data_IF_408363810757
#
_entry.id   IF_408363810757
#
_cell.length_a   1.000
_cell.length_b   1.000
_cell.length_c   1.000
_cell.angle_alpha   90.00
_cell.angle_beta   90.00
_cell.angle_gamma   90.00
#
_symmetry.space_group_name_H-M   'P 1'
#
loop_
_entity.id
_entity.type
_entity.pdbx_description
1 polymer ?
#
# COMPACT_ATOMS: atom_id res chain seq x y z
N UNK A 1 -9.44 32.09 29.98
CA UNK A 1 -8.52 31.59 29.36
C UNK A 1 -8.43 30.34 29.10
N UNK A 2 -8.10 30.53 27.94
CA UNK A 2 -7.85 29.01 27.04
C UNK A 2 -8.58 27.51 27.53
N UNK A 3 -9.66 26.75 26.59
CA UNK A 3 -9.99 25.99 26.68
C UNK A 3 -8.95 25.49 25.56
N UNK A 4 -8.35 24.18 26.31
CA UNK A 4 -7.54 23.28 25.34
C UNK A 4 -8.58 22.61 24.77
N UNK A 5 -8.31 22.18 23.34
CA UNK A 5 -8.77 21.03 22.70
C UNK A 5 -7.52 19.82 22.11
N UNK A 6 -8.06 18.78 22.79
CA UNK A 6 -7.34 17.84 22.63
C UNK A 6 -7.81 17.57 21.28
N UNK A 7 -6.64 17.64 20.10
CA UNK A 7 -6.91 17.04 19.05
C UNK A 7 -6.09 15.63 18.68
N UNK A 8 -7.26 15.04 19.12
CA UNK A 8 -7.49 13.14 18.39
C UNK A 8 -7.21 13.14 17.09
N UNK A 9 -5.62 12.83 17.13
CA UNK A 9 -5.32 12.37 15.64
C UNK A 9 -5.68 11.05 15.75
N UNK A 10 -6.72 10.59 15.12
CA UNK A 10 -7.09 9.40 14.34
C UNK A 10 -6.20 9.19 13.51
N UNK A 11 -5.01 8.73 13.66
CA UNK A 11 -4.30 8.09 12.52
C UNK A 11 -5.02 7.04 12.06
N UNK A 12 -6.11 6.79 10.89
CA UNK A 12 -6.78 5.84 10.45
C UNK A 12 -5.63 5.26 9.24
N UNK A 13 -4.89 4.47 9.87
CA UNK A 13 -4.60 3.91 9.37
C UNK A 13 -5.55 2.77 7.60
N UNK A 14 -6.02 4.18 6.71
CA UNK A 14 -6.15 3.60 5.59
C UNK A 14 -5.94 2.10 5.45
N UNK A 15 -6.17 1.41 4.84
CA UNK A 15 -5.40 -0.21 4.84
C UNK A 15 -5.18 0.33 3.43
N UNK A 16 -3.88 -0.54 2.89
CA UNK A 16 -3.10 0.22 1.33
C UNK A 16 -4.08 -0.92 0.61
N UNK A 17 -4.90 0.08 -0.16
CA UNK A 17 -5.13 -0.40 -1.47
C UNK A 17 -4.35 0.11 -2.64
N UNK A 18 -2.90 -0.34 -2.73
CA UNK A 18 -2.27 0.01 -3.78
C UNK A 18 -1.86 -0.74 -3.95
N UNK A 19 -1.37 -1.02 -5.68
CA UNK A 19 -0.51 -1.77 -6.09
C UNK A 19 0.28 -2.06 -5.69
N UNK A 20 0.30 -3.60 -5.43
CA UNK A 20 1.67 -4.18 -4.66
C UNK A 20 2.42 -5.25 -5.90
N UNK A 21 3.75 -5.19 -5.82
CA UNK A 21 4.49 -5.54 -7.10
C UNK A 21 3.75 -7.35 -7.06
N UNK A 22 3.96 -7.87 -8.19
CA UNK A 22 3.60 -9.26 -8.30
C UNK A 22 2.24 -9.92 -8.17
N UNK A 23 0.79 -8.95 -9.15
CA UNK A 23 -0.19 -9.43 -8.93
C UNK A 23 -0.62 -9.13 -10.27
N UNK A 24 -0.53 -9.57 -11.56
CA UNK A 24 -1.36 -9.90 -12.92
C UNK A 24 -1.43 -8.05 -13.18
N UNK A 25 -0.61 -7.46 -13.37
CA UNK A 25 -0.71 -5.98 -13.40
C UNK A 25 -0.93 -5.52 -14.85
N UNK A 26 -1.74 -5.10 -15.86
CA UNK A 26 -1.94 -4.68 -17.26
C UNK A 26 -0.83 -3.80 -17.15
N UNK A 27 -0.61 -3.33 -17.72
CA UNK A 27 0.85 -2.23 -18.15
C UNK A 27 -0.28 -1.96 -19.61
N UNK A 28 -1.21 -0.51 -19.76
CA UNK A 28 -1.54 -0.40 -20.88
C UNK A 28 -0.71 0.69 -21.83
N UNK A 29 -0.74 0.33 -22.92
CA UNK A 29 0.51 0.75 -23.98
C UNK A 29 -0.49 1.41 -25.47
N UNK A 30 0.12 2.88 -26.04
CA UNK A 30 -0.37 2.64 -27.68
C UNK A 30 0.36 1.71 -28.42
N UNK A 31 -0.21 1.21 -29.22
CA UNK A 31 -0.63 0.26 -30.46
C UNK A 31 -0.27 1.53 -31.71
N UNK A 32 0.42 2.11 -31.57
CA UNK A 32 1.28 3.32 -32.76
C UNK A 32 1.82 2.77 -33.27
N UNK A 33 2.30 2.51 -34.12
CA UNK A 33 3.38 1.88 -34.68
C UNK A 33 5.06 2.53 -34.27
N UNK A 34 6.14 2.13 -33.80
CA UNK A 34 6.73 2.47 -33.14
C UNK A 34 6.92 3.45 -32.05
N UNK A 35 5.90 2.79 -30.93
CA UNK A 35 5.65 3.40 -29.96
C UNK A 35 6.59 2.71 -29.01
N UNK A 36 8.02 3.41 -27.84
CA UNK A 36 8.08 2.67 -27.43
C UNK A 36 7.75 1.77 -26.22
N UNK A 37 7.93 0.32 -26.14
CA UNK A 37 7.42 -0.58 -24.80
C UNK A 37 7.94 -0.38 -23.86
N UNK A 38 7.52 -0.12 -22.38
CA UNK A 38 8.17 -0.45 -21.81
C UNK A 38 8.99 -1.97 -21.08
N UNK A 39 9.94 -2.14 -20.66
CA UNK A 39 10.41 -2.91 -20.26
C UNK A 39 9.51 -3.20 -18.92
N UNK A 40 9.42 -4.54 -18.42
CA UNK A 40 8.67 -4.92 -17.10
C UNK A 40 9.18 -6.05 -16.80
N UNK A 41 9.21 -6.14 -15.10
CA UNK A 41 9.56 -7.04 -14.29
C UNK A 41 8.10 -8.31 -14.40
N UNK A 42 8.30 -9.02 -13.80
CA UNK A 42 7.65 -10.61 -13.59
C UNK A 42 6.57 -10.08 -12.71
N UNK A 43 4.94 -10.42 -13.68
CA UNK A 43 3.90 -10.03 -12.73
C UNK A 43 3.18 -8.99 -13.52
N UNK A 44 4.14 -8.32 -14.36
CA UNK A 44 3.10 -7.04 -15.33
C UNK A 44 2.63 -8.04 -16.89
N UNK A 45 1.52 -7.81 -17.42
CA UNK A 45 1.34 -7.86 -18.76
C UNK A 45 1.13 -6.62 -19.64
N UNK A 46 2.07 -6.45 -20.62
CA UNK A 46 1.71 -4.93 -21.63
C UNK A 46 0.54 -5.83 -22.49
N UNK A 47 -0.26 -4.73 -22.26
CA UNK A 47 -1.71 -4.57 -23.36
C UNK A 47 -1.51 -3.53 -24.41
N UNK A 48 -1.38 -3.54 -25.66
CA UNK A 48 -1.77 -2.46 -26.47
C UNK A 48 -2.61 -2.23 -26.77
N UNK A 49 -3.25 -0.95 -26.83
CA UNK A 49 -4.31 -0.26 -27.34
C UNK A 49 -4.02 1.04 -28.21
N UNK A 50 -4.98 1.33 -29.58
CA UNK A 50 -4.74 3.12 -30.06
C UNK A 50 -5.80 3.58 -29.29
N UNK A 51 -6.76 3.10 -28.60
CA UNK A 51 -7.74 4.16 -28.04
C UNK A 51 -8.07 3.15 -26.41
N UNK A 52 -7.86 3.97 -25.60
CA UNK A 52 -8.90 3.82 -24.13
C UNK A 52 -9.60 4.73 -23.55
N UNK A 53 -10.29 4.75 -22.42
CA UNK A 53 -10.72 4.82 -21.83
C UNK A 53 -10.65 4.93 -20.28
N UNK A 54 -10.53 6.21 -19.09
CA UNK A 54 -10.79 5.97 -17.92
C UNK A 54 -12.47 5.94 -17.94
N UNK A 55 -12.72 4.80 -17.63
CA UNK A 55 -13.88 4.56 -17.60
C UNK A 55 -14.91 4.68 -16.04
N UNK A 56 -15.68 5.49 -15.80
CA UNK A 56 -16.61 5.12 -14.55
C UNK A 56 -18.30 4.45 -14.62
N UNK A 57 -17.84 3.90 -13.54
CA UNK A 57 -19.19 3.27 -13.81
C UNK A 57 -19.70 2.52 -12.52
N UNK A 58 -21.00 2.62 -12.50
CA UNK A 58 -22.21 2.43 -10.74
C UNK A 58 -23.01 1.19 -11.01
N UNK A 59 -22.82 0.34 -10.19
CA UNK A 59 -23.40 -0.94 -9.47
C UNK A 59 -24.88 -0.14 -8.96
N UNK A 60 -26.23 -0.71 -9.16
CA UNK A 60 -27.09 -0.02 -8.64
C UNK A 60 -27.51 -1.44 -7.62
N UNK A 61 -27.12 -2.34 -7.92
CA UNK A 61 -27.07 -3.39 -6.97
C UNK A 61 -26.49 -2.65 -5.05
N UNK A 62 -25.07 -3.17 -5.10
CA UNK A 62 -24.07 -2.62 -4.60
C UNK A 62 -23.91 -1.03 -4.15
N UNK A 63 -24.73 -0.30 -4.82
CA UNK A 63 -24.57 1.59 -4.82
C UNK A 63 -23.08 1.66 -4.49
N UNK A 64 -21.97 1.66 -5.49
CA UNK A 64 -21.03 1.54 -5.57
C UNK A 64 -20.32 1.99 -6.82
N UNK A 65 -19.43 3.18 -6.95
CA UNK A 65 -18.81 3.04 -8.45
C UNK A 65 -17.62 2.53 -8.32
N UNK A 66 -17.59 2.47 -9.83
CA UNK A 66 -15.78 1.85 -9.90
C UNK A 66 -14.87 2.77 -10.80
N UNK A 67 -13.83 2.74 -11.16
CA UNK A 67 -12.82 3.27 -11.90
C UNK A 67 -11.89 2.76 -12.59
N UNK A 68 -12.39 2.45 -14.25
CA UNK A 68 -11.37 1.51 -14.51
C UNK A 68 -10.98 1.53 -15.57
N UNK A 69 -9.68 1.25 -16.91
CA UNK A 69 -9.75 1.74 -17.96
C UNK A 69 -9.82 0.45 -18.59
N UNK A 70 -10.59 1.16 -19.84
CA UNK A 70 -11.32 0.07 -20.91
C UNK A 70 -10.85 0.48 -21.97
N UNK A 71 -10.32 -0.92 -22.26
CA UNK A 71 -9.79 -1.14 -23.98
C UNK A 71 -10.77 -0.82 -25.24
N UNK A 72 -10.48 0.29 -25.83
CA UNK A 72 -11.68 0.35 -26.91
C UNK A 72 -11.68 -0.78 -28.33
N UNK A 73 -10.64 -1.63 -28.19
CA UNK A 73 -10.22 -2.11 -29.51
C UNK A 73 -11.00 -3.69 -29.37
N UNK A 74 -11.56 -3.73 -28.08
CA UNK A 74 -12.08 -5.33 -27.31
C UNK A 74 -13.35 -5.43 -26.56
N UNK A 75 -13.38 -3.82 -26.15
CA UNK A 75 -14.19 -3.92 -24.84
C UNK A 75 -13.88 -4.46 -23.57
N UNK A 76 -12.46 -4.49 -23.58
CA UNK A 76 -12.31 -5.25 -22.41
C UNK A 76 -11.86 -4.04 -21.23
N UNK A 77 -12.47 -4.30 -19.91
CA UNK A 77 -12.26 -3.61 -18.49
C UNK A 77 -11.18 -4.02 -17.74
N UNK A 78 -10.01 -2.73 -17.72
CA UNK A 78 -9.27 -3.66 -16.69
C UNK A 78 -8.88 -2.44 -15.20
N UNK A 79 -9.05 -3.35 -14.02
CA UNK A 79 -9.82 -2.63 -12.76
C UNK A 79 -8.26 -1.20 -12.79
N UNK A 80 -8.82 -0.43 -12.27
CA UNK A 80 -7.84 0.99 -12.43
C UNK A 80 -6.69 0.49 -10.92
N UNK A 81 -7.35 -0.37 -9.73
CA UNK A 81 -6.46 -1.08 -8.99
C UNK A 81 -5.04 -1.81 -8.87
N UNK A 82 -5.31 -2.27 -10.31
CA UNK A 82 -4.16 -2.97 -11.15
C UNK A 82 -4.30 -2.51 -12.70
N UNK A 83 -4.19 -1.57 -12.77
CA UNK A 83 -3.90 -0.81 -14.60
C UNK A 83 -3.13 0.30 -14.64
N UNK A 84 -2.08 0.58 -14.94
CA UNK A 84 -0.91 1.62 -15.25
C UNK A 84 -1.39 1.90 -16.62
N UNK A 85 -1.62 3.04 -16.47
CA UNK A 85 -1.34 3.67 -17.89
C UNK A 85 -0.12 3.93 -18.41
N UNK A 86 0.40 3.64 -19.51
CA UNK A 86 1.68 4.08 -19.67
C UNK A 86 1.80 5.40 -20.39
N UNK A 87 2.87 6.31 -20.08
CA UNK A 87 3.62 7.73 -20.81
C UNK A 87 4.29 7.46 -21.27
N UNK A 88 4.69 7.27 -22.95
CA UNK A 88 6.19 7.04 -22.96
C UNK A 88 7.26 8.53 -23.13
N UNK A 89 8.21 8.23 -23.90
CA UNK A 89 9.49 9.78 -23.93
C UNK A 89 8.92 10.26 -25.05
N UNK A 90 8.10 9.93 -26.14
CA UNK A 90 7.68 10.62 -27.13
C UNK A 90 6.38 11.71 -26.63
N UNK A 91 5.73 11.09 -25.41
CA UNK A 91 4.76 12.01 -24.90
C UNK A 91 5.52 13.70 -24.66
N UNK A 92 6.91 13.75 -23.90
CA UNK A 92 7.35 14.43 -23.54
C UNK A 92 7.13 15.90 -24.65
N UNK A 93 6.31 16.89 -23.51
CA UNK A 93 6.49 18.62 -23.93
C UNK A 93 6.83 19.58 -23.38
N UNK A 94 7.35 20.90 -23.96
CA UNK A 94 7.52 21.55 -23.90
C UNK A 94 6.38 22.61 -22.99
N UNK A 95 6.99 22.82 -21.25
CA UNK A 95 5.79 23.59 -21.19
C UNK A 95 5.60 25.46 -21.93
N UNK A 96 4.55 25.61 -22.78
CA UNK A 96 4.29 26.66 -23.15
C UNK A 96 5.02 28.08 -22.70
N UNK A 97 5.31 29.18 -23.54
CA UNK A 97 5.19 30.31 -22.95
C UNK A 97 3.57 30.71 -22.96
N UNK A 98 3.25 32.01 -21.70
CA UNK A 98 2.61 32.58 -21.49
C UNK A 98 2.26 32.39 -19.85
N UNK A 99 1.64 33.60 -19.14
CA UNK A 99 1.10 33.04 -18.16
C UNK A 99 -0.14 32.36 -17.56
N UNK A 100 -0.49 31.94 -18.61
CA UNK A 100 -1.73 30.98 -18.27
C UNK A 100 -1.24 29.37 -18.48
N UNK A 101 -0.18 28.93 -18.37
CA UNK A 101 0.24 27.35 -18.68
C UNK A 101 1.34 27.40 -17.72
N UNK A 102 1.95 28.36 -16.87
CA UNK A 102 2.58 28.58 -15.52
C UNK A 102 1.89 27.37 -14.79
N UNK A 103 0.98 27.11 -15.06
CA UNK A 103 0.73 25.91 -13.70
C UNK A 103 1.39 24.04 -14.00
N UNK A 104 1.59 24.53 -15.74
CA UNK A 104 2.40 23.22 -16.03
C UNK A 104 3.63 22.81 -15.56
N UNK A 105 4.37 24.20 -14.83
CA UNK A 105 5.66 24.30 -14.41
C UNK A 105 6.99 25.76 -15.10
N UNK A 106 7.85 25.74 -15.16
CA UNK A 106 8.62 27.00 -15.38
C UNK A 106 8.39 26.34 -17.49
N UNK A 107 8.71 27.77 -17.98
CA UNK A 107 8.63 27.77 -19.38
C UNK A 107 9.94 26.47 -19.96
N UNK A 108 9.21 26.40 -20.96
CA UNK A 108 10.13 25.09 -21.62
C UNK A 108 11.01 23.74 -20.62
N UNK A 109 10.03 23.82 -19.55
CA UNK A 109 10.26 22.81 -18.97
C UNK A 109 9.47 21.49 -19.29
N UNK A 110 9.75 20.33 -18.66
CA UNK A 110 9.13 19.01 -19.67
C UNK A 110 7.68 18.44 -18.93
N UNK A 111 6.72 18.10 -19.55
CA UNK A 111 5.69 17.58 -19.39
C UNK A 111 5.79 16.72 -19.99
N UNK A 112 4.97 15.71 -19.58
CA UNK A 112 4.53 14.21 -20.52
C UNK A 112 2.75 14.49 -20.38
N UNK A 113 2.17 14.40 -21.93
CA UNK A 113 0.81 14.87 -22.09
C UNK A 113 0.09 13.44 -22.45
N UNK A 114 -0.98 13.46 -22.63
CA UNK A 114 -1.72 12.70 -23.78
C UNK A 114 -2.71 13.64 -23.98
N UNK A 115 -2.76 14.12 -25.38
CA UNK A 115 -3.49 14.48 -26.15
C UNK A 115 -5.14 14.57 -26.42
N UNK A 116 -5.54 15.63 -26.23
CA UNK A 116 -6.90 15.17 -26.51
C UNK A 116 -7.77 15.00 -27.84
N UNK A 117 -6.53 15.10 -28.60
CA UNK A 117 -7.32 14.73 -30.27
C UNK A 117 -6.24 13.52 -30.65
N UNK A 118 -7.01 12.94 -31.56
CA UNK A 118 -6.76 11.69 -32.17
C UNK A 118 -5.21 11.77 -33.18
N UNK A 119 -5.30 13.01 -33.98
CA UNK A 119 -4.14 13.28 -35.17
C UNK A 119 -2.84 13.52 -33.89
N UNK A 120 -2.66 14.16 -32.89
CA UNK A 120 -1.94 14.65 -32.16
C UNK A 120 -1.36 13.26 -31.51
N UNK A 121 -2.44 12.86 -30.76
CA UNK A 121 -1.92 11.62 -29.80
C UNK A 121 -0.93 10.32 -31.06
N UNK A 122 -1.57 10.28 -32.22
CA UNK A 122 -1.08 9.55 -33.02
C UNK A 122 0.42 10.31 -33.73
N UNK A 123 0.82 11.30 -33.78
CA UNK A 123 2.17 12.06 -33.76
C UNK A 123 3.04 11.69 -32.46
N UNK A 124 2.06 11.69 -31.56
CA UNK A 124 3.16 11.35 -30.14
C UNK A 124 3.27 10.03 -30.01
N UNK A 125 2.80 9.24 -30.39
CA UNK A 125 2.60 7.63 -30.40
C UNK A 125 2.52 7.83 -28.83
N UNK A 126 1.00 8.17 -28.31
CA UNK A 126 0.70 8.36 -27.21
C UNK A 126 -0.32 7.30 -27.53
N UNK A 127 -1.16 6.96 -26.09
CA UNK A 127 -2.73 6.50 -26.02
C UNK A 127 -3.78 7.57 -26.21
N UNK A 128 -4.26 7.51 -27.14
CA UNK A 128 -5.58 8.06 -27.44
C UNK A 128 -6.14 7.45 -26.24
N UNK A 129 -6.32 8.58 -25.35
CA UNK A 129 -6.95 8.41 -23.68
C UNK A 129 -8.31 9.18 -23.55
N UNK A 130 -8.97 8.69 -23.51
CA UNK A 130 -10.64 9.21 -23.01
C UNK A 130 -10.83 9.38 -21.59
N UNK A 131 -12.79 9.78 -21.53
CA UNK A 131 -12.98 9.25 -20.20
C UNK A 131 -14.36 9.24 -20.51
N UNK A 132 -14.89 8.28 -19.83
CA UNK A 132 -16.02 7.45 -20.18
C UNK A 132 -17.19 7.11 -18.58
N UNK A 133 -18.40 7.11 -19.13
CA UNK A 133 -19.19 6.99 -18.08
C UNK A 133 -20.00 5.70 -19.01
N UNK A 134 -19.28 5.24 -19.57
CA UNK A 134 -20.48 4.28 -20.06
C UNK A 134 -20.70 3.17 -19.24
N UNK A 135 -19.97 2.91 -17.51
CA UNK A 135 -21.11 1.71 -16.64
C UNK A 135 -21.94 2.50 -15.96
N UNK A 136 -22.24 3.52 -16.33
CA UNK A 136 -23.47 4.52 -15.84
C UNK A 136 -25.01 4.78 -16.74
N UNK A 137 -25.57 3.81 -16.57
CA UNK A 137 -27.36 4.23 -17.50
C UNK A 137 -27.87 5.67 -16.94
N UNK A 138 -28.26 5.74 -18.50
CA UNK A 138 -28.84 7.00 -18.15
C UNK A 138 -30.33 7.18 -17.46
N UNK A 139 -31.09 8.34 -17.16
CA UNK A 139 -31.86 8.70 -15.72
C UNK A 139 -31.61 7.96 -14.40
N UNK A 140 -30.42 6.96 -13.99
CA UNK A 140 -29.81 6.79 -12.07
C UNK A 140 -29.49 8.11 -11.66
N UNK A 141 -28.90 9.18 -12.53
CA UNK A 141 -28.06 10.02 -11.25
C UNK A 141 -28.90 12.32 -12.39
N UNK A 142 -28.83 12.70 -11.53
CA UNK A 142 -29.49 14.28 -12.04
C UNK A 142 -27.63 14.56 -12.87
N UNK A 143 -28.41 15.94 -13.55
CA UNK A 143 -27.36 16.72 -14.47
C UNK A 143 -27.52 16.20 -15.99
N UNK A 144 -26.11 16.71 -16.49
CA UNK A 144 -26.55 17.13 -17.98
C UNK A 144 -26.56 15.49 -18.98
N UNK A 145 -27.08 15.27 -20.12
CA UNK A 145 -27.09 14.55 -20.91
C UNK A 145 -28.03 12.93 -20.32
N UNK A 146 -28.68 13.52 -19.56
CA UNK A 146 -29.32 12.24 -19.11
C UNK A 146 -28.95 11.37 -18.02
N UNK A 147 -27.58 12.10 -17.81
CA UNK A 147 -27.19 11.95 -16.13
C UNK A 147 -25.68 12.03 -15.60
N UNK A 148 -25.70 13.24 -14.63
CA UNK A 148 -24.16 13.64 -14.18
C UNK A 148 -23.36 12.67 -13.49
N UNK A 149 -22.00 12.68 -14.07
CA UNK A 149 -21.10 12.02 -12.50
C UNK A 149 -20.02 12.77 -12.46
N UNK A 150 -19.93 13.46 -11.07
CA UNK A 150 -18.84 14.64 -11.09
C UNK A 150 -17.56 13.31 -10.47
N UNK A 151 -15.89 13.79 -11.23
CA UNK A 151 -14.99 12.90 -10.86
C UNK A 151 -13.88 14.49 -10.38
N UNK A 152 -13.65 13.76 -9.31
CA UNK A 152 -12.26 15.09 -8.68
C UNK A 152 -11.08 14.52 -8.48
N UNK A 153 -10.13 14.70 -8.81
CA UNK A 153 -9.08 14.28 -7.78
C UNK A 153 -9.05 14.72 -6.62
N UNK A 154 -8.60 13.74 -5.67
CA UNK A 154 -8.89 13.88 -4.03
C UNK A 154 -6.79 13.80 -3.73
N UNK A 155 -6.13 13.26 -4.36
CA UNK A 155 -4.82 13.07 -4.05
C UNK A 155 -4.05 12.60 -5.37
N UNK A 156 -2.62 13.01 -5.50
CA UNK A 156 -1.84 12.30 -6.18
C UNK A 156 -0.59 11.67 -5.30
N UNK A 157 0.20 11.26 -5.71
CA UNK A 157 1.61 10.73 -5.04
C UNK A 157 2.27 10.20 -6.20
N UNK A 158 3.57 10.73 -6.17
CA UNK A 158 4.71 9.95 -7.14
C UNK A 158 5.20 8.95 -6.13
N UNK A 159 5.23 7.21 -6.49
CA UNK A 159 5.69 6.50 -5.70
C UNK A 159 7.39 6.50 -6.48
N UNK A 160 7.38 6.73 -7.16
CA UNK A 160 9.05 6.77 -8.02
C UNK A 160 9.86 7.79 -7.16
N UNK A 161 9.09 8.95 -7.13
CA UNK A 161 10.05 10.14 -6.50
C UNK A 161 9.37 11.07 -5.25
N UNK A 162 9.07 10.52 -4.65
CA UNK A 162 7.85 11.63 -3.57
C UNK A 162 7.47 12.90 -3.43
N UNK A 163 6.58 13.47 -3.47
CA UNK A 163 6.26 14.91 -3.68
C UNK A 163 6.87 15.51 -4.96
N UNK A 164 6.83 14.59 -5.69
CA UNK A 164 7.22 15.44 -7.01
C UNK A 164 5.92 15.16 -7.76
N UNK A 165 5.88 15.94 -9.15
CA UNK A 165 5.20 15.79 -10.07
C UNK A 165 3.81 16.39 -9.63
N UNK A 166 2.74 17.01 -10.40
CA UNK A 166 1.35 16.99 -10.48
C UNK A 166 0.72 16.53 -11.97
N UNK A 167 -0.57 16.21 -11.48
CA UNK A 167 -1.71 15.92 -12.37
C UNK A 167 -2.67 17.08 -12.86
N UNK A 168 -2.63 17.40 -14.44
CA UNK A 168 -3.84 17.98 -14.68
C UNK A 168 -5.02 17.48 -16.15
N UNK A 169 -5.87 17.61 -15.99
CA UNK A 169 -6.85 17.37 -17.17
C UNK A 169 -7.76 18.34 -16.95
N UNK A 170 -7.49 19.27 -18.73
CA UNK A 170 -8.04 20.07 -19.23
C UNK A 170 -7.76 20.33 -20.82
N UNK A 171 -9.09 20.99 -20.76
CA UNK A 171 -9.27 21.66 -22.62
C UNK A 171 -8.71 23.01 -22.87
N UNK A 172 -8.06 23.35 -24.16
CA UNK A 172 -8.13 24.90 -24.71
C UNK A 172 -9.25 25.19 -25.75
N UNK A 173 -9.33 26.28 -24.71
CA UNK A 173 -9.95 27.22 -25.25
C UNK A 173 -9.90 28.58 -25.53
N UNK A 174 -9.95 29.08 -26.82
CA UNK A 174 -9.31 30.49 -26.79
C UNK A 174 -7.62 30.43 -27.17
N UNK A 175 -7.01 29.64 -26.66
CA UNK A 175 -5.59 29.67 -26.16
C UNK A 175 -5.43 29.32 -24.99
N UNK A 176 -6.28 29.13 -24.14
CA UNK A 176 -6.25 28.97 -22.66
C UNK A 176 -6.58 27.59 -22.33
N UNK A 177 -6.01 27.51 -21.12
CA UNK A 177 -6.40 25.95 -20.55
C UNK A 177 -7.50 25.95 -19.53
N UNK A 178 -8.65 25.38 -20.09
CA UNK A 178 -10.25 25.24 -19.09
C UNK A 178 -10.14 23.81 -18.15
N UNK A 179 -9.93 24.39 -17.02
CA UNK A 179 -9.63 22.83 -15.91
C UNK A 179 -10.49 22.45 -16.12
N UNK A 180 -10.81 20.71 -15.95
CA UNK A 180 -11.39 19.90 -15.20
C UNK A 180 -10.96 19.20 -14.61
N UNK A 181 -9.75 18.32 -13.94
CA UNK A 181 -9.14 17.91 -13.02
C UNK A 181 -7.79 18.29 -12.67
N UNK A 182 -7.23 18.50 -11.31
CA UNK A 182 -6.44 18.96 -11.11
C UNK A 182 -6.16 18.68 -9.60
N UNK A 183 -4.61 18.22 -9.32
CA UNK A 183 -4.09 17.78 -8.19
C UNK A 183 -4.00 19.10 -7.50
N UNK A 184 -3.86 20.15 -7.67
CA UNK A 184 -3.18 21.45 -7.02
C UNK A 184 -4.62 22.09 -6.56
N UNK A 185 -4.19 22.53 -5.36
CA UNK A 185 -5.62 23.29 -5.14
C UNK A 185 -5.58 24.94 -5.93
N UNK A 186 -6.48 25.40 -5.75
CA UNK A 186 -6.67 26.39 -6.62
C UNK A 186 -7.45 26.42 -8.17
N UNK A 187 -6.98 25.25 -8.78
CA UNK A 187 -7.88 25.02 -9.83
C UNK A 187 -9.39 24.25 -9.85
N UNK A 188 -9.97 24.09 -10.65
CA UNK A 188 -11.04 23.62 -11.12
C UNK A 188 -10.53 22.03 -10.80
N UNK A 189 -11.01 21.40 -9.79
CA UNK A 189 -11.04 20.20 -9.48
C UNK A 189 -12.61 19.41 -9.65
N UNK A 190 -13.44 19.02 -10.59
CA UNK A 190 -14.44 18.82 -10.98
C UNK A 190 -15.41 18.89 -12.23
N UNK A 191 -15.04 17.19 -12.61
CA UNK A 191 -15.65 16.83 -13.98
C UNK A 191 -16.81 16.16 -13.97
N UNK A 192 -17.87 16.94 -14.91
CA UNK A 192 -18.82 16.14 -15.27
C UNK A 192 -19.18 15.34 -16.14
N UNK A 193 -18.49 13.76 -16.02
CA UNK A 193 -19.19 13.14 -17.15
C UNK A 193 -20.20 12.64 -17.84
N UNK A 194 -21.13 12.65 -18.61
CA UNK A 194 -22.10 12.34 -18.90
C UNK A 194 -22.36 10.58 -19.31
N UNK A 195 -23.50 9.96 -18.67
CA UNK A 195 -24.04 8.82 -18.07
C UNK A 195 -23.74 8.53 -19.69
N UNK A 196 -23.55 6.89 -19.68
CA UNK A 196 -23.38 6.29 -21.07
C UNK A 196 -22.09 7.31 -21.77
N UNK A 197 -21.52 8.45 -21.72
CA UNK A 197 -21.03 9.33 -22.53
C UNK A 197 -19.41 8.94 -22.48
N UNK A 198 -19.00 9.80 -23.67
CA UNK A 198 -17.55 9.59 -23.92
C UNK A 198 -17.04 11.25 -24.44
N UNK A 199 -15.55 11.44 -23.55
CA UNK A 199 -14.91 12.59 -24.04
C UNK A 199 -13.53 13.03 -24.13
N UNK A 200 -12.93 13.52 -24.65
CA UNK A 200 -11.52 13.58 -24.55
C UNK A 200 -10.91 15.35 -23.91
N UNK A 201 -9.82 15.17 -23.50
CA UNK A 201 -9.15 16.64 -22.34
C UNK A 201 -7.62 15.89 -23.05
N UNK A 202 -6.95 17.25 -22.42
CA UNK A 202 -5.89 16.76 -22.42
C UNK A 202 -5.19 16.18 -20.96
N UNK A 203 -4.26 15.67 -21.11
CA UNK A 203 -3.68 14.85 -19.56
C UNK A 203 -2.01 15.41 -19.55
N UNK A 204 -2.08 15.97 -18.39
CA UNK A 204 -0.68 16.43 -18.40
C UNK A 204 0.13 15.53 -17.12
N UNK A 205 1.09 15.14 -17.06
CA UNK A 205 2.00 14.54 -16.08
C UNK A 205 3.40 15.63 -15.74
N UNK A 206 3.25 16.28 -14.50
CA UNK A 206 4.87 17.24 -14.42
C UNK A 206 6.11 16.57 -14.04
N UNK A 207 6.29 15.83 -14.18
CA UNK A 207 7.30 14.65 -13.49
C UNK A 207 7.17 13.05 -14.24
N UNK A 208 8.87 12.16 -14.42
CA UNK A 208 8.55 11.35 -14.74
C UNK A 208 8.30 9.90 -13.05
N UNK A 209 8.17 9.06 -13.55
CA UNK A 209 7.85 8.08 -12.63
C UNK A 209 6.64 7.71 -12.30
N UNK A 210 6.26 6.64 -11.35
CA UNK A 210 4.82 6.10 -10.93
C UNK A 210 3.92 6.94 -10.40
N UNK A 211 3.22 7.61 -10.55
CA UNK A 211 2.16 8.24 -10.30
C UNK A 211 0.52 7.62 -9.53
N UNK A 212 0.32 7.60 -8.46
CA UNK A 212 -1.02 7.19 -8.07
C UNK A 212 -1.94 8.33 -7.76
N UNK A 213 -2.76 8.18 -8.66
CA UNK A 213 -3.99 9.41 -8.48
C UNK A 213 -5.21 8.79 -7.72
N UNK A 214 -5.52 9.81 -6.95
CA UNK A 214 -6.79 9.06 -6.45
C UNK A 214 -8.03 9.89 -6.83
N UNK A 215 -8.80 9.17 -7.04
CA UNK A 215 -10.41 9.67 -7.84
C UNK A 215 -11.11 9.79 -6.83
N UNK A 216 -12.11 10.47 -6.67
CA UNK A 216 -13.63 10.56 -6.34
C UNK A 216 -14.70 10.29 -7.50
N UNK A 217 -15.57 9.12 -7.57
CA UNK A 217 -16.58 9.69 -7.91
C UNK A 217 -18.00 10.17 -7.02
N UNK A 218 -18.78 10.75 -7.54
CA UNK A 218 -20.04 11.30 -6.53
C UNK A 218 -21.09 11.50 -8.43
N UNK A 219 -22.62 11.41 -7.43
CA UNK A 219 -23.49 11.69 -8.55
C UNK A 219 -24.86 11.51 -7.76
N UNK A 220 -25.69 12.65 -7.81
CA UNK A 220 -27.03 12.81 -7.11
C UNK A 220 -28.36 12.06 -7.62
N UNK A 221 -28.84 10.65 -7.25
CA UNK A 221 -29.63 10.12 -7.95
C UNK A 221 -30.89 10.63 -8.32
N UNK A 222 -31.15 10.57 -9.30
CA UNK A 222 -33.08 11.21 -9.71
C UNK A 222 -33.96 10.60 -8.65
N UNK A 223 -33.99 9.28 -7.87
CA UNK A 223 -34.57 8.83 -7.65
C UNK A 223 -35.25 9.61 -6.26
N UNK A 224 -34.59 9.92 -5.24
CA UNK A 224 -34.30 10.21 -3.91
C UNK A 224 -33.88 11.34 -4.07
N UNK A 225 -32.71 11.64 -4.61
CA UNK A 225 -31.73 13.39 -4.20
C UNK A 225 -30.52 13.09 -3.52
N UNK A 226 -30.04 11.54 -3.31
CA UNK A 226 -29.40 11.22 -2.52
C UNK A 226 -28.43 11.74 -3.12
N UNK A 227 -26.87 12.03 -2.56
CA UNK A 227 -25.60 12.05 -3.09
C UNK A 227 -24.92 10.96 -2.73
N UNK A 228 -24.75 10.09 -3.71
CA UNK A 228 -23.86 9.04 -3.54
C UNK A 228 -22.16 9.36 -3.88
N UNK A 229 -21.51 8.84 -3.28
CA UNK A 229 -20.20 9.11 -3.36
C UNK A 229 -18.54 8.18 -3.20
N UNK A 230 -18.15 7.96 -3.68
CA UNK A 230 -17.12 6.44 -3.71
C UNK A 230 -16.28 7.34 -2.98
N UNK A 231 -15.74 5.79 -2.02
CA UNK A 231 -14.67 5.82 -1.47
C UNK A 231 -13.08 6.09 -2.64
N UNK A 232 -12.33 6.25 -2.12
CA UNK A 232 -10.44 6.56 -3.08
C UNK A 232 -10.87 5.87 -3.93
N UNK A 233 -10.98 5.86 -5.62
CA UNK A 233 -10.50 5.29 -6.38
C UNK A 233 -9.17 5.50 -7.30
N UNK A 234 -8.32 4.58 -6.95
CA UNK A 234 -6.86 4.64 -7.63
C UNK A 234 -6.91 4.53 -8.97
N UNK A 235 -6.36 5.08 -9.83
CA UNK A 235 -5.51 4.54 -11.31
C UNK A 235 -4.31 5.16 -10.69
N UNK A 236 -3.15 4.59 -11.71
CA UNK A 236 -1.81 4.89 -11.76
C UNK A 236 -0.97 4.86 -13.45
N UNK A 237 -0.60 6.00 -13.61
CA UNK A 237 0.20 6.09 -14.92
C UNK A 237 2.09 6.08 -14.64
N UNK A 238 2.48 5.20 -15.24
CA UNK A 238 3.74 4.89 -15.09
C UNK A 238 4.50 6.26 -16.44
N UNK A 239 4.90 6.84 -16.07
CA UNK A 239 6.04 7.82 -16.85
C UNK A 239 7.84 7.76 -17.11
N UNK A 240 7.20 6.91 -18.31
CA UNK A 240 8.99 6.80 -19.04
C UNK A 240 9.74 5.45 -18.07
N UNK A 241 10.80 6.01 -17.21
CA UNK A 241 11.16 5.36 -15.92
C UNK A 241 10.24 4.80 -14.74
N UNK A 242 9.61 3.83 -14.58
CA UNK A 242 8.81 4.28 -13.33
C UNK A 242 9.38 3.13 -12.66
N UNK A 243 8.98 3.25 -11.26
CA UNK A 243 8.93 1.60 -10.32
C UNK A 243 8.03 1.76 -9.00
N UNK A 244 6.88 0.74 -9.54
CA UNK A 244 6.07 0.87 -8.04
C UNK A 244 7.08 0.41 -6.97
N UNK A 245 7.42 1.19 -6.22
CA UNK A 245 8.12 0.46 -4.88
C UNK A 245 7.71 -1.36 -4.52
N UNK A 246 8.45 -1.59 -4.22
CA UNK A 246 8.14 -2.75 -3.16
C UNK A 246 7.35 -2.09 -2.02
N UNK A 247 5.96 -3.18 -2.16
CA UNK A 247 5.05 -2.05 -1.01
C UNK A 247 5.87 -2.27 0.48
N UNK A 248 6.03 -0.89 1.30
CA UNK A 248 6.55 -0.43 2.50
C UNK A 248 5.27 -1.53 3.27
N UNK A 249 5.11 -2.38 3.09
CA UNK A 249 4.55 -3.72 3.97
C UNK A 249 4.60 -3.28 5.45
N UNK A 250 3.10 -3.24 5.87
CA UNK A 250 2.98 -2.41 7.12
C UNK A 250 4.05 -2.72 8.31
N UNK A 251 4.89 -1.92 8.38
CA UNK A 251 6.23 -2.28 9.50
C UNK A 251 5.06 -2.84 10.60
N UNK A 252 5.71 -4.15 10.49
CA UNK A 252 5.01 -5.51 11.40
C UNK A 252 6.47 -6.10 11.67
N UNK A 253 5.83 -7.06 13.01
CA UNK A 253 6.98 -8.00 13.52
C UNK A 253 8.03 -6.88 14.09
N UNK A 254 9.58 -7.35 14.01
CA UNK A 254 10.69 -6.59 14.91
C UNK A 254 10.82 -5.31 13.82
N UNK A 255 10.74 -4.91 12.85
CA UNK A 255 10.85 -3.59 12.15
C UNK A 255 9.66 -2.51 13.01
N UNK A 256 8.53 -2.92 13.10
CA UNK A 256 7.64 -2.06 13.97
C UNK A 256 8.04 -1.79 15.69
N UNK A 257 8.61 -3.00 16.05
CA UNK A 257 8.96 -2.89 17.38
C UNK A 257 10.00 -2.16 17.57
N UNK A 258 11.27 -2.59 16.42
CA UNK A 258 12.66 -1.29 16.65
C UNK A 258 12.43 -0.26 16.44
N UNK A 259 11.07 0.28 15.82
CA UNK A 259 11.17 1.70 15.65
C UNK A 259 10.19 2.57 16.56
N UNK A 260 9.32 1.41 17.46
CA UNK A 260 9.07 1.50 18.68
C UNK A 260 9.23 1.84 19.97
N UNK A 261 10.67 1.14 19.60
CA UNK A 261 11.63 1.13 21.00
C UNK A 261 12.86 2.00 20.97
N UNK A 262 13.25 2.65 20.14
CA UNK A 262 14.18 2.90 20.03
C UNK A 262 13.94 4.41 19.10
N UNK A 263 14.72 5.43 19.38
CA UNK A 263 14.60 7.13 18.75
C UNK A 263 15.22 6.32 17.39
N UNK A 264 14.78 7.27 16.67
CA UNK A 264 14.77 7.40 14.87
C UNK A 264 16.24 7.16 14.60
N UNK A 265 17.50 7.89 15.15
CA UNK A 265 18.85 7.76 15.32
C UNK A 265 19.39 6.15 16.03
N UNK A 266 19.01 5.76 16.85
CA UNK A 266 19.01 4.30 17.07
C UNK A 266 18.72 3.47 16.21
N UNK A 267 17.24 3.60 15.65
CA UNK A 267 16.75 2.64 14.72
C UNK A 267 17.31 2.62 13.32
N UNK A 268 18.31 3.31 13.04
CA UNK A 268 19.43 3.34 11.97
C UNK A 268 20.69 2.68 12.49
N UNK A 269 20.76 2.57 13.38
CA UNK A 269 22.45 2.11 14.06
C UNK A 269 22.18 0.33 13.83
N UNK A 270 22.47 -0.51 13.06
CA UNK A 270 22.50 -2.01 13.25
C UNK A 270 23.13 -2.07 14.58
N UNK A 271 24.27 -1.99 14.93
CA UNK A 271 24.98 -2.24 16.66
C UNK A 271 24.11 -1.84 17.65
N UNK A 272 23.09 -1.06 17.39
CA UNK A 272 22.36 -0.92 18.76
C UNK A 272 20.91 -1.61 18.34
N UNK A 273 20.13 -1.60 17.41
CA UNK A 273 18.69 -1.95 17.31
C UNK A 273 19.06 -3.52 16.59
N UNK A 274 19.92 -3.89 15.78
CA UNK A 274 19.87 -5.12 15.18
C UNK A 274 19.37 -6.38 16.12
N UNK A 275 19.19 -7.42 15.85
CA UNK A 275 18.69 -8.70 16.55
C UNK A 275 19.75 -9.14 17.58
N UNK A 276 21.36 -9.03 17.17
CA UNK A 276 22.17 -9.60 18.23
C UNK A 276 22.53 -8.45 18.97
N UNK A 277 22.28 -7.26 19.25
CA UNK A 277 22.85 -5.99 19.97
C UNK A 277 21.89 -6.24 21.20
N UNK A 278 22.71 -5.97 22.29
CA UNK A 278 22.40 -5.78 23.73
C UNK A 278 22.47 -4.63 23.98
N UNK A 279 21.84 -3.51 23.57
CA UNK A 279 22.05 -2.25 23.85
C UNK A 279 21.90 -1.22 25.18
N UNK A 280 21.43 -2.24 26.42
CA UNK A 280 21.56 -1.73 27.64
C UNK A 280 22.49 -2.97 28.45
N UNK A 281 22.69 -4.01 27.78
CA UNK A 281 23.81 -4.64 28.66
C UNK A 281 23.16 -5.64 29.80
N UNK A 282 22.42 -5.93 29.42
CA UNK A 282 21.45 -7.02 30.28
C UNK A 282 21.64 -8.88 30.48
N UNK A 283 22.06 -8.64 28.98
CA UNK A 283 22.18 -10.01 28.36
C UNK A 283 21.44 -10.58 27.75
N UNK A 284 20.12 -10.17 27.26
CA UNK A 284 19.19 -10.57 26.50
C UNK A 284 19.32 -9.56 25.04
N UNK A 285 19.85 -9.88 23.52
CA UNK A 285 19.80 -8.98 22.87
C UNK A 285 18.53 -8.84 22.37
N UNK A 286 18.12 -8.09 21.66
CA UNK A 286 16.99 -7.17 21.02
C UNK A 286 16.00 -8.21 20.36
N UNK A 287 16.56 -9.82 19.98
CA UNK A 287 15.49 -10.42 19.03
C UNK A 287 15.00 -11.21 20.77
N UNK A 288 15.31 -11.41 21.93
CA UNK A 288 15.14 -12.12 22.62
C UNK A 288 14.03 -11.05 23.47
N UNK A 289 14.27 -9.74 23.65
CA UNK A 289 13.67 -8.83 23.74
C UNK A 289 12.10 -8.50 23.54
N UNK A 290 12.36 -8.54 21.91
CA UNK A 290 11.47 -8.78 20.91
C UNK A 290 10.43 -10.09 21.02
N UNK A 291 11.06 -11.11 21.33
CA UNK A 291 10.01 -12.60 21.19
C UNK A 291 10.09 -12.81 22.75
N UNK A 292 9.77 -12.14 23.89
CA UNK A 292 9.41 -12.34 25.34
C UNK A 292 9.06 -11.05 25.85
N UNK A 293 8.87 -10.26 25.12
CA UNK A 293 8.37 -8.49 25.96
C UNK A 293 8.97 -8.23 26.75
N UNK A 294 10.05 -7.76 26.26
CA UNK A 294 11.19 -6.58 27.27
C UNK A 294 11.74 -5.65 26.69
N UNK A 295 11.96 -4.89 27.60
CA UNK A 295 12.63 -2.83 27.24
C UNK A 295 13.80 -3.09 26.59
N UNK A 296 14.17 -3.07 25.39
CA UNK A 296 15.78 -2.90 24.76
C UNK A 296 16.10 -2.26 25.32
N UNK A 297 15.90 -0.94 25.96
CA UNK A 297 16.85 0.29 26.44
C UNK A 297 16.75 0.59 28.13
N UNK A 298 16.26 -0.71 29.00
CA UNK A 298 16.43 -0.66 30.18
C UNK A 298 16.27 -1.86 30.65
N UNK A 299 17.66 -2.56 31.08
CA UNK A 299 18.11 -3.40 31.95
C UNK A 299 17.47 -4.18 33.32
N UNK A 300 15.99 -3.20 33.76
CA UNK A 300 15.23 -3.35 34.63
C UNK A 300 14.32 -4.63 33.86
N UNK A 301 14.29 -6.04 34.58
CA UNK A 301 13.44 -6.87 34.48
C UNK A 301 14.31 -8.06 34.24
N UNK A 302 13.03 -9.53 34.33
CA UNK A 302 13.84 -10.53 34.41
C UNK A 302 13.32 -11.38 33.08
N UNK A 303 13.65 -11.33 31.96
CA UNK A 303 12.97 -12.11 30.97
C UNK A 303 13.24 -13.38 30.25
N UNK A 304 13.88 -13.91 31.59
CA UNK A 304 14.43 -15.62 31.57
C UNK A 304 12.95 -16.14 31.77
N UNK A 305 12.89 -17.18 31.32
CA UNK A 305 11.48 -18.17 31.83
C UNK A 305 11.79 -19.05 32.98
N UNK A 306 10.84 -19.03 33.71
CA UNK A 306 10.78 -19.80 35.56
C UNK A 306 10.83 -21.35 35.21
N UNK A 307 11.04 -21.97 35.89
CA UNK A 307 11.40 -23.06 36.35
C UNK A 307 10.36 -23.64 37.32
N UNK A 308 9.84 -24.80 37.50
CA UNK A 308 8.99 -25.48 38.19
C UNK A 308 8.49 -26.76 38.31
N UNK A 309 8.99 -27.81 39.58
CA UNK A 309 8.21 -28.82 38.90
C UNK A 309 6.60 -29.30 39.20
N UNK A 310 5.94 -30.37 39.55
CA UNK A 310 4.51 -30.87 39.71
C UNK A 310 4.87 -32.33 39.85
N UNK A 311 4.03 -32.75 40.52
CA UNK A 311 3.41 -34.34 40.29
C UNK A 311 2.30 -34.18 39.66
N UNK A 312 1.64 -35.06 38.44
CA UNK A 312 0.04 -34.77 38.42
C UNK A 312 0.18 -36.21 37.88
N UNK A 313 -0.91 -37.14 38.23
CA UNK A 313 -1.36 -38.43 38.14
C UNK A 313 -0.17 -39.39 37.75
N UNK A 314 0.34 -39.19 39.45
CA UNK A 314 1.33 -39.90 39.41
C UNK A 314 2.85 -39.67 38.39
N UNK A 315 2.93 -38.78 37.50
CA UNK A 315 4.29 -38.55 36.81
C UNK A 315 4.50 -36.77 37.54
N UNK A 316 5.81 -36.95 37.60
CA UNK A 316 6.89 -36.00 37.99
C UNK A 316 7.17 -35.23 36.46
N UNK A 317 6.55 -33.73 36.64
CA UNK A 317 6.95 -32.74 35.50
C UNK A 317 7.74 -31.76 35.75
N UNK A 318 8.27 -31.53 35.12
CA UNK A 318 9.25 -30.01 34.97
C UNK A 318 8.58 -29.61 34.37
N UNK A 319 8.35 -27.93 34.70
CA UNK A 319 7.31 -26.55 34.17
C UNK A 319 8.73 -25.88 34.21
N UNK A 320 8.02 -24.72 32.84
CA UNK A 320 8.64 -23.95 32.63
C UNK A 320 8.05 -22.81 31.99
N UNK A 321 7.87 -21.88 32.34
CA UNK A 321 7.29 -20.75 31.92
C UNK A 321 7.35 -19.23 31.64
N UNK A 322 7.52 -18.89 30.24
CA UNK A 322 7.50 -17.78 29.93
C UNK A 322 6.97 -16.91 28.70
N UNK A 323 6.98 -15.58 28.65
CA UNK A 323 6.27 -15.40 27.99
C UNK A 323 6.74 -15.04 26.72
N UNK A 324 5.75 -14.92 25.46
CA UNK A 324 6.14 -15.55 24.58
C UNK A 324 5.36 -14.43 23.13
N UNK A 325 5.81 -13.95 22.19
CA UNK A 325 5.23 -13.25 21.01
C UNK A 325 4.48 -14.26 20.34
N UNK A 326 2.94 -13.91 19.83
CA UNK A 326 2.16 -14.62 19.13
C UNK A 326 2.04 -14.04 17.85
N UNK A 327 2.04 -12.65 17.65
CA UNK A 327 1.57 -11.95 16.22
C UNK A 327 2.47 -12.21 15.30
N UNK A 328 3.97 -12.96 15.09
CA UNK A 328 5.05 -12.93 14.07
C UNK A 328 5.07 -13.92 13.32
N UNK A 329 4.36 -14.32 12.32
CA UNK A 329 4.96 -16.09 11.80
C UNK A 329 6.16 -16.49 11.62
N UNK A 330 7.14 -15.12 11.52
CA UNK A 330 8.64 -15.89 11.22
C UNK A 330 9.28 -16.02 12.63
N UNK A 331 8.58 -15.44 13.78
CA UNK A 331 9.52 -15.71 15.18
C UNK A 331 9.24 -17.30 15.32
N UNK A 332 9.99 -18.06 15.52
CA UNK A 332 10.20 -19.31 16.24
C UNK A 332 10.65 -19.17 18.10
N UNK A 333 9.38 -19.27 18.90
CA UNK A 333 9.88 -18.96 20.25
C UNK A 333 9.37 -20.62 20.50
N UNK A 334 10.47 -21.82 20.78
CA UNK A 334 10.15 -22.85 21.01
C UNK A 334 11.26 -23.69 22.26
N UNK A 335 10.75 -24.75 23.34
CA UNK A 335 11.75 -25.24 24.60
C UNK A 335 12.30 -25.89 23.39
N UNK A 336 13.72 -26.28 23.92
CA UNK A 336 14.38 -27.62 23.02
C UNK A 336 15.22 -27.89 24.70
N UNK A 337 15.28 -29.33 25.04
CA UNK A 337 16.02 -30.25 26.08
C UNK A 337 16.92 -31.24 25.36
N UNK A 338 17.98 -31.47 26.10
CA UNK A 338 18.80 -32.76 26.27
C UNK A 338 18.47 -33.46 28.00
N UNK A 339 18.87 -34.85 27.98
CA UNK A 339 19.34 -34.92 29.14
C UNK A 339 20.78 -35.23 29.62
N UNK A 340 21.96 -35.18 28.91
CA UNK A 340 23.02 -34.40 28.73
C UNK A 340 23.69 -33.59 28.19
N UNK A 341 24.22 -32.80 29.08
CA UNK A 341 25.20 -31.16 28.68
C UNK A 341 26.08 -31.90 27.64
N UNK A 342 26.67 -33.42 27.19
CA UNK A 342 27.53 -34.37 27.08
C UNK A 342 27.18 -33.94 25.24
N UNK A 343 25.43 -34.36 25.29
CA UNK A 343 25.16 -34.45 23.57
C UNK A 343 25.28 -33.20 22.96
N UNK A 344 25.91 -33.41 21.82
CA UNK A 344 25.65 -32.26 20.88
C UNK A 344 24.43 -31.39 20.56
N UNK A 345 23.20 -32.65 20.10
CA UNK A 345 22.19 -32.05 19.36
C UNK A 345 21.20 -32.02 20.43
N UNK A 346 20.71 -30.67 20.66
CA UNK A 346 19.40 -30.57 21.41
C UNK A 346 17.99 -31.14 20.73
N UNK A 347 16.95 -31.50 21.42
CA UNK A 347 15.72 -32.36 20.53
C UNK A 347 14.85 -31.37 21.30
N UNK A 348 13.49 -31.99 20.19
CA UNK A 348 12.44 -31.51 20.20
C UNK A 348 11.56 -32.89 20.41
N UNK A 349 12.22 -33.97 20.48
CA UNK A 349 11.66 -34.94 20.19
C UNK A 349 11.21 -35.91 21.31
N UNK A 350 11.50 -35.38 22.87
CA UNK A 350 10.67 -35.59 24.00
C UNK A 350 9.26 -34.81 24.01
N UNK A 351 8.56 -35.00 24.63
CA UNK A 351 6.96 -35.00 24.99
C UNK A 351 7.35 -33.27 25.75
N UNK A 352 7.58 -32.49 25.24
CA UNK A 352 6.98 -31.15 25.66
C UNK A 352 5.91 -30.55 25.33
N UNK A 353 4.96 -30.24 25.93
CA UNK A 353 3.72 -29.87 25.56
C UNK A 353 3.25 -28.29 26.44
N UNK A 354 3.00 -27.56 25.77
CA UNK A 354 2.09 -26.52 26.46
C UNK A 354 0.85 -26.94 26.92
N UNK A 355 0.84 -26.35 28.29
CA UNK A 355 -0.28 -27.20 29.55
C UNK A 355 -0.94 -25.58 28.90
N UNK A 356 -0.52 -24.39 28.95
CA UNK A 356 -1.34 -23.39 29.35
C UNK A 356 -1.07 -21.85 28.13
N UNK A 357 -1.27 -21.45 27.65
CA UNK A 357 -1.05 -19.99 27.48
C UNK A 357 -2.01 -18.50 27.33
N UNK A 358 -2.09 -17.71 28.26
CA UNK A 358 -2.46 -16.99 28.88
C UNK A 358 -2.36 -15.24 28.04
N UNK A 359 -3.54 -14.84 27.13
CA UNK A 359 -3.27 -13.49 26.15
C UNK A 359 -2.76 -12.69 27.60
N UNK A 360 -1.34 -11.83 27.08
CA UNK A 360 -1.79 -10.35 28.02
C UNK A 360 -2.63 -9.88 27.17
N UNK A 361 -2.56 -8.51 27.93
CA UNK A 361 -3.34 -7.63 27.87
C UNK A 361 -3.40 -6.42 26.48
N UNK A 362 -2.44 -6.75 26.14
CA UNK A 362 -1.79 -6.00 24.72
C UNK A 362 -2.70 -6.63 23.92
N UNK A 363 -2.68 -8.05 23.70
CA UNK A 363 -2.85 -9.10 22.45
C UNK A 363 -1.65 -9.62 21.48
N UNK A 364 -0.91 -9.39 21.73
CA UNK A 364 1.14 -9.55 21.05
C UNK A 364 1.68 -10.68 21.81
N UNK A 365 1.42 -11.02 23.13
CA UNK A 365 2.27 -12.21 24.03
C UNK A 365 1.18 -12.74 24.47
N UNK A 366 1.73 -14.08 24.93
CA UNK A 366 1.17 -14.69 26.29
C UNK A 366 1.95 -15.19 26.78
N UNK A 367 1.59 -15.74 28.02
CA UNK A 367 2.56 -16.03 29.20
C UNK A 367 1.79 -17.62 29.26
N UNK A 368 3.15 -18.53 28.34
CA UNK A 368 2.99 -19.56 28.36
C UNK A 368 3.32 -20.53 29.41
N UNK A 369 2.84 -21.51 29.81
CA UNK A 369 3.45 -22.47 30.55
C UNK A 369 3.43 -24.22 29.76
N UNK A 370 4.57 -24.64 30.00
CA UNK A 370 5.21 -25.62 29.00
C UNK A 370 5.80 -26.86 29.57
N UNK A 371 5.19 -28.08 30.03
CA UNK A 371 5.92 -29.68 30.53
C UNK A 371 6.53 -30.04 29.93
N UNK A 372 7.59 -30.73 30.27
CA UNK A 372 8.20 -32.30 29.98
C UNK A 372 8.46 -33.48 31.10
N UNK A 373 8.06 -34.71 31.07
CA UNK A 373 8.26 -35.57 31.63
C UNK A 373 9.53 -35.78 32.32
N UNK A 374 9.92 -35.93 33.24
CA UNK A 374 11.31 -36.51 34.07
C UNK A 374 11.71 -37.68 33.81
N UNK A 375 10.65 -38.69 33.96
CA UNK A 375 10.86 -40.04 33.32
C UNK A 375 11.74 -40.94 34.52
N UNK A 376 12.37 -41.53 34.24
CA UNK A 376 13.62 -42.25 34.89
C UNK A 376 14.79 -41.84 35.07
N UNK A 377 14.96 -40.22 34.02
CA UNK A 377 15.95 -39.74 34.03
C UNK A 377 16.21 -38.75 35.19
N UNK A 378 17.29 -38.96 35.56
CA UNK A 378 17.31 -37.74 36.78
C UNK A 378 17.62 -36.31 36.74
N UNK A 379 17.75 -36.16 35.30
CA UNK A 379 18.18 -34.38 34.78
C UNK A 379 17.72 -34.18 33.25
N UNK A 380 17.41 -33.34 33.09
CA UNK A 380 16.60 -32.77 31.84
C UNK A 380 17.33 -31.33 32.34
N UNK A 381 18.13 -30.98 30.73
CA UNK A 381 18.31 -29.34 30.55
C UNK A 381 17.33 -29.18 29.68
N UNK A 382 17.29 -27.37 29.85
CA UNK A 382 16.21 -27.06 29.30
C UNK A 382 17.21 -25.71 28.50
N UNK A 383 16.41 -25.16 27.17
CA UNK A 383 16.59 -23.85 26.92
C UNK A 383 15.49 -23.34 26.02
N UNK A 384 15.21 -22.56 25.50
CA UNK A 384 14.59 -21.46 24.68
C UNK A 384 15.01 -21.33 23.69
N UNK A 385 14.71 -21.61 22.36
CA UNK A 385 15.67 -21.42 21.14
C UNK A 385 14.49 -20.34 20.85
N UNK A 386 15.14 -19.42 20.72
CA UNK A 386 14.56 -18.52 19.63
C UNK A 386 15.50 -17.80 18.29
N UNK A 387 14.87 -18.14 17.07
CA UNK A 387 15.10 -17.66 16.07
C UNK A 387 13.98 -16.85 15.21
N UNK A 388 14.42 -16.31 14.09
CA UNK A 388 13.18 -15.39 13.29
C UNK A 388 14.34 -15.54 11.79
#
# INVERSE_FOLDING_TARGET
>A
MKRVLIALAAVLLLAQAGLQAQTNTTVLVSSTAGTPVPEVGPGYVVVASAHADINVSYSTNTRTFTLDVRNDANGAQYSGTNTVVYAVTNQRTSVPSGAQWSFLGPVGGTIWSFPSSLPSSTTKKSLYLGWSGYGVSSGIFTGTSGGGINLRVQSIENLTAPGTGQFYAYETSGGSPVFRLSSSNGYNNSYELSAGGHSHVNLALTASGMFRVWFVASGTLVATGETIESQPLPLYFGVETWQIPAAVEPLNGYEAWKLASFSPTQAEDPLVSGPAADPDGDGADNLVEYALGGNPTNAAGSLGPTVSTTNTSGTNWLRFAYRARTNDPALVIQPVFKVSLTETNWSTNVVVQKISGQPTGDGVYEDQVWQTPLGADVRRFLRLKISR
#
